data_IF_088754905748
#
_entry.id   IF_088754905748
#
_cell.length_a   1.000
_cell.length_b   1.000
_cell.length_c   1.000
_cell.angle_alpha   90.00
_cell.angle_beta   90.00
_cell.angle_gamma   90.00
#
_symmetry.space_group_name_H-M   'P 1'
#
loop_
_entity.id
_entity.type
_entity.pdbx_description
1 polymer ?
#
# COMPACT_ATOMS: atom_id res chain seq x y z
N UNK A 1 5.41 -2.08 18.43
CA UNK A 1 5.27 -3.24 18.28
C UNK A 1 6.87 -3.65 18.26
N UNK A 2 7.16 -5.06 18.74
CA UNK A 2 8.26 -5.77 18.99
C UNK A 2 7.76 -6.73 17.63
N UNK A 3 9.28 -6.92 16.98
CA UNK A 3 9.55 -7.97 16.31
C UNK A 3 9.58 -9.40 16.96
N UNK A 4 8.50 -10.05 16.77
CA UNK A 4 9.03 -11.37 17.29
C UNK A 4 10.15 -12.66 17.02
N UNK A 5 9.61 -12.42 15.47
CA UNK A 5 10.47 -13.15 14.83
C UNK A 5 10.67 -13.07 13.22
N UNK A 6 11.83 -13.60 12.37
CA UNK A 6 12.30 -13.00 11.39
C UNK A 6 12.56 -14.59 10.56
N UNK A 7 12.07 -14.46 9.08
CA UNK A 7 12.18 -15.81 8.51
C UNK A 7 12.72 -15.38 6.97
N UNK A 8 13.86 -16.25 6.68
CA UNK A 8 14.36 -15.99 5.42
C UNK A 8 14.58 -16.83 4.41
N UNK A 9 14.43 -17.19 3.35
CA UNK A 9 14.65 -18.00 2.26
C UNK A 9 15.34 -17.59 0.83
N UNK A 10 16.05 -18.06 0.16
CA UNK A 10 16.48 -17.87 -1.22
C UNK A 10 14.57 -18.00 -2.10
N UNK A 11 14.52 -16.86 -2.82
CA UNK A 11 13.25 -17.09 -3.63
C UNK A 11 13.41 -18.06 -4.90
N UNK A 12 12.70 -18.62 -5.06
CA UNK A 12 13.11 -19.68 -6.07
C UNK A 12 11.47 -19.77 -6.89
N UNK A 13 11.18 -20.24 -7.85
CA UNK A 13 10.40 -20.02 -9.05
C UNK A 13 9.17 -18.63 -8.98
N UNK A 14 9.85 -17.81 -8.68
CA UNK A 14 9.70 -16.01 -8.74
C UNK A 14 10.98 -15.26 -9.67
N UNK A 15 10.55 -14.64 -10.53
CA UNK A 15 11.55 -13.62 -11.16
C UNK A 15 11.46 -12.43 -10.87
N UNK A 16 10.49 -12.22 -9.51
CA UNK A 16 10.59 -10.90 -9.17
C UNK A 16 8.95 -10.05 -9.87
N UNK A 17 8.34 -10.52 -10.89
CA UNK A 17 7.25 -9.78 -11.64
C UNK A 17 6.18 -11.36 -11.46
N UNK A 18 6.96 -12.68 -11.98
CA UNK A 18 5.83 -14.04 -12.71
C UNK A 18 6.35 -14.93 -11.76
N UNK A 19 5.43 -15.91 -10.89
CA UNK A 19 5.63 -17.14 -10.91
C UNK A 19 5.83 -18.29 -11.94
N UNK A 20 7.50 -18.96 -12.02
CA UNK A 20 7.61 -19.26 -12.97
C UNK A 20 7.95 -21.28 -12.44
N UNK A 21 7.74 -21.30 -10.97
CA UNK A 21 7.49 -22.22 -10.62
C UNK A 21 7.03 -22.56 -9.77
N UNK A 22 5.68 -22.59 -9.90
CA UNK A 22 4.78 -22.46 -8.23
C UNK A 22 5.14 -23.40 -7.11
N UNK A 23 5.62 -24.56 -7.01
CA UNK A 23 5.93 -25.75 -6.19
C UNK A 23 7.07 -25.24 -5.60
N UNK A 24 7.91 -24.52 -5.97
CA UNK A 24 9.49 -23.82 -5.73
C UNK A 24 8.54 -22.89 -5.21
N UNK A 25 8.11 -21.73 -5.43
CA UNK A 25 7.48 -21.17 -4.93
C UNK A 25 6.97 -20.85 -3.47
N UNK A 26 6.26 -21.40 -3.38
CA UNK A 26 5.64 -22.13 -2.08
C UNK A 26 6.31 -22.67 -0.88
N UNK A 27 7.29 -23.69 -1.54
CA UNK A 27 8.90 -24.15 -1.08
C UNK A 27 8.95 -22.91 -0.35
N UNK A 28 9.84 -21.88 -0.79
CA UNK A 28 10.62 -20.80 -0.52
C UNK A 28 9.64 -19.68 0.37
N UNK A 29 8.55 -19.87 0.15
CA UNK A 29 7.91 -19.23 1.21
C UNK A 29 7.48 -19.95 2.56
N UNK A 30 7.44 -21.02 2.51
CA UNK A 30 6.67 -21.80 3.72
C UNK A 30 8.63 -21.93 4.51
N UNK A 31 9.46 -22.12 4.06
CA UNK A 31 10.98 -22.28 4.96
C UNK A 31 10.98 -20.87 5.70
N UNK A 32 11.00 -19.66 4.71
CA UNK A 32 10.78 -18.49 5.73
C UNK A 32 9.65 -18.48 6.37
N UNK A 33 8.42 -18.67 6.50
CA UNK A 33 7.75 -19.00 8.03
C UNK A 33 8.04 -19.94 8.50
N UNK A 34 8.43 -20.85 8.46
CA UNK A 34 8.64 -22.08 9.38
C UNK A 34 10.05 -21.67 10.54
N UNK A 35 10.95 -20.79 9.42
CA UNK A 35 11.86 -20.51 10.52
C UNK A 35 11.59 -18.96 11.15
N UNK A 36 10.72 -18.17 10.77
CA UNK A 36 9.95 -16.82 11.68
C UNK A 36 8.98 -17.27 13.05
N UNK A 37 7.92 -18.56 12.18
CA UNK A 37 7.57 -19.30 13.87
C UNK A 37 8.63 -20.34 14.53
N UNK A 38 9.38 -20.51 14.37
CA UNK A 38 10.17 -21.31 15.36
C UNK A 38 10.76 -19.97 16.23
N UNK A 39 11.71 -19.35 15.67
CA UNK A 39 11.70 -18.20 16.27
C UNK A 39 11.17 -17.27 17.69
N UNK A 40 9.54 -17.16 16.66
CA UNK A 40 8.60 -16.43 17.68
C UNK A 40 7.49 -17.06 18.95
N UNK A 41 8.10 -18.82 18.68
CA UNK A 41 7.26 -19.60 19.06
C UNK A 41 5.59 -19.66 19.26
N UNK A 42 5.32 -18.86 17.46
CA UNK A 42 3.66 -18.57 17.44
C UNK A 42 3.74 -19.24 15.85
N UNK A 43 2.53 -20.18 15.40
CA UNK A 43 1.79 -20.39 14.46
C UNK A 43 1.40 -19.26 13.57
N UNK A 44 1.40 -18.71 12.16
CA UNK A 44 1.25 -17.73 11.45
C UNK A 44 0.18 -18.66 10.92
N UNK A 45 -1.01 -17.96 10.89
CA UNK A 45 -2.50 -18.06 10.83
C UNK A 45 -2.98 -17.26 9.30
N UNK A 46 -1.88 -15.74 10.03
CA UNK A 46 -3.06 -14.67 8.87
C UNK A 46 -1.82 -13.64 8.66
N UNK A 47 -1.37 -13.05 7.40
CA UNK A 47 -0.26 -12.28 6.93
C UNK A 47 -0.98 -11.05 5.84
N UNK A 48 -0.32 -9.97 6.27
CA UNK A 48 -0.45 -9.07 5.05
C UNK A 48 1.10 -9.35 4.00
N UNK A 49 0.24 -8.96 2.80
CA UNK A 49 1.73 -9.51 1.79
C UNK A 49 2.13 -8.03 1.07
N UNK A 50 3.55 -7.66 1.47
CA UNK A 50 4.22 -6.58 0.77
C UNK A 50 4.83 -6.79 -0.70
N UNK A 51 4.10 -6.06 -1.55
CA UNK A 51 4.74 -6.54 -2.66
C UNK A 51 5.78 -5.15 -3.52
N UNK A 52 6.86 -6.03 -3.99
CA UNK A 52 7.53 -5.17 -4.54
C UNK A 52 7.91 -5.61 -5.86
N UNK A 53 7.04 -4.86 -6.88
CA UNK A 53 7.38 -5.34 -8.60
C UNK A 53 7.01 -4.15 -8.93
N UNK A 54 7.70 -4.14 -10.49
CA UNK A 54 7.36 -3.14 -11.81
C UNK A 54 6.13 -2.76 -12.30
N UNK A 55 5.37 -4.42 -12.26
CA UNK A 55 3.70 -3.50 -12.60
C UNK A 55 3.09 -3.50 -11.99
N UNK A 56 3.50 -2.89 -10.47
CA UNK A 56 1.98 -2.11 -10.18
C UNK A 56 2.26 -0.27 -10.21
N UNK A 57 1.45 0.04 -10.56
CA UNK A 57 0.84 1.17 -11.14
C UNK A 57 0.03 2.05 -9.89
N UNK A 58 0.67 3.16 -9.70
CA UNK A 58 0.68 4.02 -8.47
C UNK A 58 0.00 5.93 -9.07
N UNK A 59 -1.72 5.52 -8.34
CA UNK A 59 -2.06 6.89 -9.28
C UNK A 59 -2.39 7.94 -8.03
N UNK A 60 -2.01 9.30 -8.09
CA UNK A 60 -2.74 10.36 -7.44
C UNK A 60 -4.23 10.81 -7.97
N UNK A 61 -4.97 10.68 -6.94
CA UNK A 61 -6.38 11.35 -7.31
C UNK A 61 -6.77 12.42 -5.99
N UNK A 62 -7.87 12.97 -6.68
CA UNK A 62 -8.21 14.12 -5.35
C UNK A 62 -10.02 13.51 -6.02
N UNK A 63 -10.45 13.95 -5.03
CA UNK A 63 -11.92 13.64 -4.90
C UNK A 63 -12.61 14.64 -4.22
N UNK A 64 -13.81 15.41 -4.27
CA UNK A 64 -14.11 16.52 -3.78
C UNK A 64 -15.49 16.22 -3.57
N UNK A 65 -16.60 17.09 -2.50
CA UNK A 65 -17.59 17.41 -1.85
C UNK A 65 -17.91 18.64 -1.09
N UNK A 66 -18.96 19.32 -2.11
CA UNK A 66 -19.46 20.39 -1.60
C UNK A 66 -19.97 20.80 -0.28
N UNK A 67 -20.00 21.11 0.32
CA UNK A 67 -20.91 21.14 2.02
C UNK A 67 -21.24 22.45 2.40
N UNK A 68 -21.45 23.31 1.17
CA UNK A 68 -22.45 24.77 1.42
C UNK A 68 -22.12 25.14 2.97
N UNK A 69 -21.20 25.29 3.53
CA UNK A 69 -20.62 25.69 4.72
C UNK A 69 -21.00 24.86 5.99
N UNK A 70 -21.18 23.26 5.81
CA UNK A 70 -21.57 22.75 6.63
C UNK A 70 -20.33 21.76 7.71
N UNK A 71 -20.71 21.50 9.04
CA UNK A 71 -19.64 20.65 9.44
C UNK A 71 -19.16 19.37 8.99
N UNK A 72 -18.08 18.85 8.85
CA UNK A 72 -17.48 17.77 8.30
C UNK A 72 -17.70 16.73 8.89
N UNK A 73 -18.40 15.13 8.82
CA UNK A 73 -18.61 14.12 9.42
C UNK A 73 -17.96 13.50 8.58
N UNK A 74 -18.10 12.10 9.52
CA UNK A 74 -17.80 10.87 8.95
C UNK A 74 -18.36 10.29 8.14
N UNK A 75 -19.45 10.68 7.80
CA UNK A 75 -20.49 10.23 6.50
C UNK A 75 -19.51 10.84 5.39
N UNK A 76 -18.77 11.59 5.59
CA UNK A 76 -18.28 12.87 4.42
C UNK A 76 -17.16 12.36 3.32
N UNK A 77 -16.75 11.57 4.72
CA UNK A 77 -15.45 10.79 4.44
C UNK A 77 -15.38 9.52 3.57
N UNK A 78 -16.76 8.58 4.34
CA UNK A 78 -17.14 7.44 3.66
C UNK A 78 -17.89 7.86 2.04
N UNK A 79 -18.43 8.92 1.63
CA UNK A 79 -19.14 9.23 0.53
C UNK A 79 -17.49 9.67 -0.16
N UNK A 80 -16.51 10.32 0.51
CA UNK A 80 -15.35 10.80 -0.48
C UNK A 80 -14.37 9.06 -0.58
N UNK A 81 -14.59 8.51 0.25
CA UNK A 81 -14.05 7.36 0.28
C UNK A 81 -14.58 6.31 -0.95
N UNK A 82 -15.87 6.68 -1.14
CA UNK A 82 -16.27 5.32 -2.01
C UNK A 82 -16.60 5.60 -4.08
N UNK A 83 -14.94 6.75 -4.29
CA UNK A 83 -14.96 6.70 -5.38
C UNK A 83 -14.85 5.70 -6.19
N UNK A 84 -15.66 5.22 -7.44
CA UNK A 84 -15.86 4.52 -8.34
C UNK A 84 -14.54 4.30 -8.67
N UNK A 85 -13.42 3.54 -8.25
CA UNK A 85 -11.82 3.23 -9.03
C UNK A 85 -12.72 2.67 -10.39
N UNK A 86 -12.28 2.48 -11.66
CA UNK A 86 -12.74 1.95 -12.53
C UNK A 86 -13.13 0.48 -12.37
N UNK A 87 -14.47 0.12 -12.63
CA UNK A 87 -15.04 -1.13 -12.70
C UNK A 87 -14.09 -2.15 -13.55
N UNK A 88 -12.70 -1.77 -13.51
CA UNK A 88 -12.00 -2.64 -14.26
C UNK A 88 -11.13 -3.79 -13.66
N UNK A 89 -11.85 -4.73 -13.99
CA UNK A 89 -11.69 -6.22 -12.67
C UNK A 89 -10.42 -6.85 -12.64
N UNK A 90 -9.68 -6.24 -13.70
CA UNK A 90 -8.14 -6.82 -14.21
C UNK A 90 -7.18 -6.14 -12.87
N UNK A 91 -7.78 -5.33 -12.49
CA UNK A 91 -6.72 -4.75 -11.00
C UNK A 91 -7.22 -5.13 -9.38
N UNK A 92 -6.47 -5.13 -8.84
CA UNK A 92 -6.91 -4.88 -6.81
C UNK A 92 -6.50 -3.80 -7.21
N UNK A 93 -6.79 -3.15 -6.14
CA UNK A 93 -7.37 -1.31 -6.11
C UNK A 93 -7.12 -1.29 -4.31
N UNK A 94 -6.06 -0.83 -3.95
CA UNK A 94 -5.91 -0.14 -2.27
C UNK A 94 -5.96 1.29 -2.77
N UNK A 95 -7.28 1.61 -1.57
CA UNK A 95 -7.04 3.28 -1.73
C UNK A 95 -6.08 3.72 -0.35
N UNK A 96 -5.40 4.28 -0.32
CA UNK A 96 -4.54 5.17 0.91
C UNK A 96 -4.98 6.31 0.69
N UNK A 97 -5.70 7.29 1.92
CA UNK A 97 -5.81 8.30 1.97
C UNK A 97 -4.25 9.28 2.85
N UNK A 98 -3.94 10.11 1.52
CA UNK A 98 -2.64 11.09 1.93
C UNK A 98 -3.32 12.16 2.50
N UNK A 99 -3.99 12.99 2.72
CA UNK A 99 -4.35 14.15 3.31
C UNK A 99 -5.73 14.77 2.76
N UNK A 100 -6.40 14.82 3.74
CA UNK A 100 -7.45 15.68 3.38
C UNK A 100 -7.21 18.03 2.80
N UNK A 101 -8.39 18.39 2.06
CA UNK A 101 -8.06 19.93 1.71
C UNK A 101 -9.11 20.42 1.79
N UNK A 102 -9.46 21.30 2.76
CA UNK A 102 -10.62 22.00 2.79
C UNK A 102 -10.50 23.79 2.48
N UNK A 103 -11.88 23.96 1.55
CA UNK A 103 -11.92 24.97 0.68
C UNK A 103 -10.64 25.37 0.05
N UNK A 104 -9.22 24.45 -0.74
CA UNK A 104 -8.37 24.61 -1.66
C UNK A 104 -7.49 25.32 -0.95
N UNK A 105 -7.09 25.33 0.71
CA UNK A 105 -6.09 25.92 1.51
C UNK A 105 -5.86 25.16 2.31
N UNK A 106 -6.82 24.35 3.67
CA UNK A 106 -6.20 24.16 4.61
C UNK A 106 -5.79 22.94 4.25
N UNK A 107 -4.42 22.16 4.75
CA UNK A 107 -4.09 21.04 4.24
C UNK A 107 -4.77 20.31 5.78
N UNK A 108 -5.26 19.20 5.96
CA UNK A 108 -4.75 18.30 7.61
C UNK A 108 -5.08 16.60 7.20
N UNK A 109 -5.06 15.96 8.14
CA UNK A 109 -4.90 14.19 8.21
C UNK A 109 -6.27 13.90 9.03
N UNK A 110 -6.64 14.86 9.62
CA UNK A 110 -8.25 14.64 10.21
C UNK A 110 -8.94 15.94 10.20
N UNK A 111 -10.15 16.39 8.97
CA UNK A 111 -10.71 17.13 8.98
C UNK A 111 -12.29 17.47 9.76
N UNK A 112 -12.42 16.55 10.28
CA UNK A 112 -14.16 15.81 10.95
C UNK A 112 -13.84 17.05 12.22
N UNK A 113 -15.33 17.90 12.34
CA UNK A 113 -15.31 18.89 13.10
C UNK A 113 -15.37 20.31 12.67
N UNK A 114 -14.27 20.44 11.24
CA UNK A 114 -14.14 21.43 11.22
C UNK A 114 -15.60 21.68 9.79
N UNK A 115 -15.95 23.32 9.15
CA UNK A 115 -16.97 24.04 8.94
C UNK A 115 -15.84 24.20 7.39
N UNK A 116 -16.40 23.93 6.23
CA UNK A 116 -16.20 24.23 4.56
C UNK A 116 -17.53 23.81 4.01
N UNK A 117 -17.42 24.89 2.69
CA UNK A 117 -17.67 25.00 1.71
C UNK A 117 -17.62 23.90 0.80
N UNK A 118 -15.89 22.68 0.45
CA UNK A 118 -15.54 22.10 0.37
C UNK A 118 -14.49 21.62 0.89
N UNK A 119 -14.57 20.04 0.75
CA UNK A 119 -13.68 19.02 1.36
C UNK A 119 -13.54 18.33 0.01
N UNK A 120 -12.24 18.50 -0.04
CA UNK A 120 -11.14 17.64 -0.79
C UNK A 120 -10.56 16.25 -0.01
N UNK A 121 -10.54 15.07 -0.71
CA UNK A 121 -9.56 14.22 -0.57
C UNK A 121 -8.30 13.39 -1.21
N UNK A 122 -7.46 14.16 -0.97
CA UNK A 122 -6.02 13.41 -1.90
C UNK A 122 -6.00 12.09 -1.45
N UNK A 123 -5.72 11.08 -2.37
CA UNK A 123 -5.33 9.87 -2.22
C UNK A 123 -4.41 9.24 -2.89
N UNK A 124 -4.16 8.17 -2.54
CA UNK A 124 -3.24 7.13 -3.37
C UNK A 124 -3.73 6.30 -4.28
N UNK A 125 -3.56 5.36 -5.42
CA UNK A 125 -4.10 4.34 -5.41
C UNK A 125 -3.37 3.66 -5.79
N UNK A 126 -2.75 2.13 -5.31
CA UNK A 126 -2.27 0.93 -6.13
C UNK A 126 -3.27 0.43 -6.61
N UNK A 127 -2.70 0.24 -7.67
CA UNK A 127 -3.43 -0.85 -9.23
C UNK A 127 -2.26 -2.52 -9.06
N UNK A 128 -2.92 -3.21 -8.59
CA UNK A 128 -2.22 -4.88 -8.66
C UNK A 128 -3.03 -5.63 -9.55
N UNK A 129 -2.29 -6.47 -10.25
CA UNK A 129 -3.41 -6.96 -11.72
C UNK A 129 -3.71 -8.45 -10.94
N UNK A 130 -4.67 -8.33 -11.13
CA UNK A 130 -5.44 -9.59 -10.61
C UNK A 130 -5.15 -11.03 -10.90
N UNK A 131 -4.90 -11.01 -11.84
CA UNK A 131 -4.11 -12.59 -12.34
C UNK A 131 -2.81 -12.67 -11.64
N UNK A 132 -2.18 -11.51 -10.65
CA UNK A 132 -0.78 -11.97 -9.65
C UNK A 132 -1.50 -12.23 -8.33
N UNK A 133 -2.58 -10.94 -7.82
CA UNK A 133 -3.64 -11.56 -6.44
C UNK A 133 -3.89 -13.00 -6.94
N UNK A 134 -4.86 -13.48 -7.31
CA UNK A 134 -5.11 -14.81 -7.95
C UNK A 134 -4.16 -16.07 -7.72
N UNK A 135 -2.75 -15.88 -8.08
CA UNK A 135 -1.81 -16.86 -8.46
C UNK A 135 -1.14 -16.92 -6.56
N UNK A 136 -1.02 -15.74 -5.89
CA UNK A 136 -0.78 -15.59 -4.63
C UNK A 136 -1.94 -15.46 -3.61
N UNK A 137 -2.69 -15.74 -3.75
CA UNK A 137 -4.05 -15.88 -3.06
C UNK A 137 -3.72 -17.87 -3.06
N UNK A 138 -3.49 -18.25 -4.05
CA UNK A 138 -3.55 -19.71 -4.34
C UNK A 138 -2.35 -20.80 -3.16
N UNK A 139 -1.23 -19.94 -3.67
CA UNK A 139 -0.41 -20.25 -2.65
C UNK A 139 -0.22 -20.12 -1.47
N UNK A 140 -1.10 -18.71 -0.84
CA UNK A 140 -1.34 -18.88 0.71
C UNK A 140 -2.07 -19.71 1.15
N UNK A 141 -3.28 -20.15 0.17
CA UNK A 141 -4.06 -21.24 0.41
C UNK A 141 -3.80 -22.18 0.94
N UNK A 142 -2.50 -22.78 -0.16
CA UNK A 142 -1.59 -24.38 -0.06
C UNK A 142 -1.10 -24.04 1.25
N UNK A 143 -0.42 -22.92 1.75
CA UNK A 143 0.12 -22.81 2.97
C UNK A 143 -0.78 -22.57 3.95
N UNK A 144 -2.45 -22.78 4.10
CA UNK A 144 -3.41 -22.64 5.22
C UNK A 144 -3.29 -21.34 5.93
N UNK A 145 -2.53 -20.09 5.04
CA UNK A 145 -2.88 -18.55 5.90
C UNK A 145 -3.31 -17.84 5.03
N UNK A 146 -4.58 -17.41 5.85
CA UNK A 146 -4.86 -16.21 5.27
C UNK A 146 -5.11 -14.80 5.07
N UNK A 147 -4.63 -14.64 3.48
CA UNK A 147 -4.41 -13.17 3.12
C UNK A 147 -5.49 -12.51 4.07
N UNK A 148 -4.90 -11.13 5.10
CA UNK A 148 -5.82 -9.83 4.97
C UNK A 148 -5.70 -9.10 3.86
N UNK A 149 -4.39 -8.69 3.38
CA UNK A 149 -4.56 -7.63 2.07
C UNK A 149 -2.91 -7.64 1.44
N UNK A 150 -2.97 -7.53 0.13
CA UNK A 150 -1.85 -6.73 -0.47
C UNK A 150 -1.42 -5.49 -0.29
N UNK A 151 -0.45 -5.19 -0.04
CA UNK A 151 0.27 -4.44 0.04
C UNK A 151 1.18 -3.87 -1.11
N UNK A 152 1.73 -2.40 -1.80
CA UNK A 152 2.51 -1.92 -1.97
C UNK A 152 3.59 -1.44 -1.17
N UNK A 153 5.18 -1.70 -1.50
CA UNK A 153 6.25 -0.99 -0.57
C UNK A 153 5.91 0.60 -1.04
N UNK A 154 5.82 1.06 -2.19
CA UNK A 154 6.44 2.37 -2.66
C UNK A 154 5.11 3.59 -2.02
N UNK A 155 3.87 3.12 -1.51
CA UNK A 155 3.06 3.22 -0.51
C UNK A 155 3.43 3.49 0.89
N UNK A 156 3.67 2.31 0.96
CA UNK A 156 4.23 1.84 2.65
C UNK A 156 5.19 2.62 2.71
N UNK A 157 6.32 2.84 1.67
CA UNK A 157 7.36 4.15 2.20
C UNK A 157 6.96 5.45 2.50
N UNK A 158 5.60 6.09 1.61
CA UNK A 158 5.12 7.25 2.20
C UNK A 158 4.37 7.12 3.61
N UNK A 159 3.86 6.58 3.83
CA UNK A 159 3.33 6.28 5.07
C UNK A 159 4.08 6.11 6.56
N UNK A 160 5.38 5.86 5.83
CA UNK A 160 6.33 5.00 6.96
C UNK A 160 7.15 6.81 7.53
N UNK A 161 7.14 7.11 6.22
CA UNK A 161 8.03 8.52 6.62
C UNK A 161 6.86 9.57 7.05
N UNK A 162 5.87 9.71 7.13
CA UNK A 162 5.01 10.42 6.88
C UNK A 162 4.29 10.39 8.97
N UNK A 163 4.38 8.39 9.38
CA UNK A 163 4.02 8.28 10.82
C UNK A 163 5.80 8.74 11.84
N UNK A 164 6.31 8.63 10.84
CA UNK A 164 8.21 9.14 11.31
C UNK A 164 8.34 10.78 11.60
N UNK A 165 7.45 11.50 11.01
CA UNK A 165 7.51 12.76 10.93
C UNK A 165 8.72 13.32 9.98
N UNK A 166 9.31 12.39 9.56
CA UNK A 166 10.24 12.78 8.48
C UNK A 166 9.84 13.59 7.69
N UNK A 167 8.62 13.47 7.26
CA UNK A 167 7.68 14.54 6.35
C UNK A 167 7.71 15.71 6.72
N UNK A 168 8.27 16.29 7.33
CA UNK A 168 8.56 18.04 7.86
C UNK A 168 8.88 18.89 7.25
N UNK A 169 10.37 18.32 6.08
CA UNK A 169 10.80 18.50 5.67
C UNK A 169 10.34 17.89 3.65
N UNK A 170 11.67 18.93 2.84
CA UNK A 170 11.13 17.93 1.41
C UNK A 170 12.21 17.07 1.65
N UNK A 171 11.82 15.84 1.51
CA UNK A 171 12.61 14.98 1.47
C UNK A 171 12.11 13.49 0.58
N UNK A 172 13.37 12.93 0.21
CA UNK A 172 13.41 11.95 -1.12
C UNK A 172 13.67 10.73 -0.71
N UNK A 173 12.56 9.80 -0.74
CA UNK A 173 13.66 8.06 -0.29
C UNK A 173 14.03 6.97 -1.41
N UNK A 174 14.73 6.50 -1.84
CA UNK A 174 14.92 5.77 -2.87
C UNK A 174 15.49 4.61 -2.24
N UNK A 175 14.61 3.59 -2.94
CA UNK A 175 14.97 2.36 -2.50
C UNK A 175 15.55 1.18 -4.05
N UNK A 176 16.76 1.07 -3.62
CA UNK A 176 17.64 0.62 -4.54
C UNK A 176 17.66 -1.22 -4.47
N UNK A 177 16.44 -1.28 -5.05
CA UNK A 177 16.10 -3.33 -5.66
C UNK A 177 17.10 -4.05 -6.38
N UNK A 178 16.82 -4.94 -6.21
CA UNK A 178 17.72 -6.15 -7.39
C UNK A 178 16.83 -5.39 -8.73
N UNK A 179 15.30 -5.60 -9.30
CA UNK A 179 14.81 -5.28 -10.16
C UNK A 179 14.60 -4.21 -10.70
N UNK A 180 14.26 -2.84 -9.72
CA UNK A 180 13.61 -1.88 -10.06
C UNK A 180 14.21 -1.26 -8.82
N UNK A 181 14.14 0.40 -9.25
CA UNK A 181 14.47 1.53 -7.77
C UNK A 181 12.94 1.99 -7.47
N UNK A 182 12.39 2.20 -6.58
CA UNK A 182 11.28 2.93 -6.19
C UNK A 182 11.86 4.49 -5.39
N UNK A 183 11.15 5.13 -5.86
CA UNK A 183 11.52 6.94 -5.57
C UNK A 183 10.13 7.17 -5.32
N UNK A 184 9.93 7.72 -3.89
CA UNK A 184 8.92 8.61 -3.09
C UNK A 184 9.41 9.93 -2.48
N UNK A 185 9.23 11.01 -3.29
CA UNK A 185 9.16 12.64 -2.83
C UNK A 185 7.98 12.73 -2.30
N UNK A 186 8.55 13.91 -0.61
CA UNK A 186 7.47 14.43 -0.19
C UNK A 186 8.12 15.77 -0.16
N UNK A 187 7.30 16.81 -0.24
CA UNK A 187 7.36 18.48 -0.33
C UNK A 187 6.26 18.74 0.44
N UNK A 188 6.44 19.45 1.18
CA UNK A 188 5.74 20.34 2.16
C UNK A 188 4.59 19.25 2.91
N UNK A 189 5.17 18.37 3.51
CA UNK A 189 4.01 17.45 4.26
C UNK A 189 3.12 16.13 3.11
N UNK A 190 3.40 16.83 1.76
CA UNK A 190 2.65 16.35 0.81
C UNK A 190 3.34 15.38 0.00
N UNK A 191 2.68 13.95 -0.72
CA UNK A 191 3.09 13.31 -1.33
C UNK A 191 3.39 14.02 -2.59
N UNK A 192 4.76 14.42 -3.13
CA UNK A 192 5.16 15.25 -4.53
C UNK A 192 5.22 14.49 -5.57
N UNK A 193 5.96 12.71 -5.77
CA UNK A 193 6.14 12.40 -6.55
C UNK A 193 6.16 11.26 -6.00
N UNK A 194 5.82 9.68 -7.08
CA UNK A 194 5.94 8.53 -6.70
C UNK A 194 6.48 7.63 -7.89
N UNK A 195 7.42 6.86 -8.08
CA UNK A 195 7.76 5.97 -8.99
C UNK A 195 8.84 5.02 -8.63
N UNK A 196 8.13 3.99 -9.50
CA UNK A 196 8.78 2.69 -9.67
C UNK A 196 9.48 2.77 -11.32
N UNK A 197 10.83 2.78 -11.14
CA UNK A 197 11.79 2.56 -12.21
C UNK A 197 12.46 0.95 -12.09
N UNK A 198 11.81 0.38 -13.11
CA UNK A 198 13.07 -0.92 -13.68
C UNK A 198 14.23 -0.40 -14.11
N UNK A 199 15.10 -1.86 -13.71
CA UNK A 199 16.87 -1.66 -13.78
C UNK A 199 16.92 -2.95 -14.64
#
# INVERSE_FOLDING_TARGET
PKIEGIGKSITQGYDGNNVLGFDEFVDSIHKSIVQAEKQSNFIIKSSYILLSNKSIKIKKIKNSLNLENSIIENNDLRKLSKFNLDKNTEYNQNLYTSHYQIDDDLITDNPIGLICNKLSMISLVSLIEQKQINILMNIFQKLQIKVINFLDTTTSYFFYMKNKKITKNNVALIDFGFTHTNIVMVKNKQLSFIKTIPI
#
